data_IF_084528800236
#
_entry.id   IF_084528800236
#
_cell.length_a   1.000
_cell.length_b   1.000
_cell.length_c   1.000
_cell.angle_alpha   90.00
_cell.angle_beta   90.00
_cell.angle_gamma   90.00
#
_symmetry.space_group_name_H-M   'P 1'
#
loop_
_entity.id
_entity.type
_entity.pdbx_description
1 polymer ?
#
# COMPACT_ATOMS: atom_id res chain seq x y z
N UNK A 1 3.39 -9.92 -18.65
CA UNK A 1 4.40 -10.12 -16.93
C UNK A 1 3.68 -11.53 -16.75
N UNK A 2 4.03 -12.66 -16.93
CA UNK A 2 3.33 -14.03 -16.34
C UNK A 2 4.21 -14.32 -15.42
N UNK A 3 3.12 -14.95 -13.99
CA UNK A 3 3.78 -15.40 -13.02
C UNK A 3 4.20 -16.36 -13.26
N UNK A 4 5.29 -16.93 -12.56
CA UNK A 4 6.12 -18.44 -12.11
C UNK A 4 5.15 -19.17 -11.12
N UNK A 5 4.93 -20.54 -11.30
CA UNK A 5 4.50 -21.55 -10.10
C UNK A 5 5.80 -21.44 -9.28
N UNK A 6 6.81 -21.36 -9.37
CA UNK A 6 7.96 -20.89 -8.27
C UNK A 6 8.02 -19.64 -7.92
N UNK A 7 7.20 -18.78 -7.77
CA UNK A 7 7.11 -17.23 -7.01
C UNK A 7 6.72 -17.53 -6.02
N UNK A 8 7.19 -17.75 -4.80
CA UNK A 8 7.15 -17.55 -3.22
C UNK A 8 7.35 -16.14 -2.67
N UNK A 9 6.11 -15.26 -2.24
CA UNK A 9 6.39 -14.23 -1.08
C UNK A 9 6.16 -14.39 0.13
N UNK A 10 6.95 -13.93 0.84
CA UNK A 10 7.40 -13.39 1.83
C UNK A 10 7.25 -12.28 2.90
N UNK A 11 6.21 -12.04 3.80
CA UNK A 11 6.08 -10.87 4.59
C UNK A 11 6.62 -10.77 5.68
N UNK A 12 7.39 -9.96 6.38
CA UNK A 12 7.52 -9.75 7.76
C UNK A 12 7.09 -8.42 8.23
N UNK A 13 6.71 -8.40 9.20
CA UNK A 13 6.11 -7.42 9.62
C UNK A 13 6.23 -7.24 11.60
N UNK A 14 6.85 -6.45 11.63
CA UNK A 14 7.29 -6.21 13.18
C UNK A 14 6.14 -6.18 14.32
N UNK A 15 6.35 -6.79 15.33
CA UNK A 15 4.60 -7.49 16.14
C UNK A 15 4.04 -6.26 16.55
N UNK A 16 4.81 -5.06 16.86
CA UNK A 16 3.77 -3.52 17.18
C UNK A 16 2.76 -3.33 15.37
N UNK A 17 3.49 -3.86 14.55
CA UNK A 17 2.63 -2.87 13.69
C UNK A 17 1.13 -2.94 13.41
N UNK A 18 0.54 -2.43 12.61
CA UNK A 18 -0.85 -2.65 12.55
C UNK A 18 -1.61 -3.46 12.30
N UNK A 19 -2.70 -3.65 12.32
CA UNK A 19 -3.06 -5.25 11.43
C UNK A 19 -3.11 -4.75 10.15
N UNK A 20 -2.34 -5.03 9.00
CA UNK A 20 -2.88 -4.77 7.33
C UNK A 20 -4.05 -5.40 7.04
N UNK A 21 -4.40 -4.75 6.07
CA UNK A 21 -5.86 -5.45 5.47
C UNK A 21 -5.14 -5.83 3.90
N UNK A 22 -5.12 -7.41 3.86
CA UNK A 22 -4.56 -7.35 2.27
C UNK A 22 -5.55 -7.66 1.30
N UNK A 23 -5.74 -7.28 0.19
CA UNK A 23 -6.84 -7.78 -0.45
C UNK A 23 -6.05 -7.84 -1.92
N UNK A 24 -6.65 -9.29 -2.17
CA UNK A 24 -5.80 -10.35 -3.11
C UNK A 24 -6.31 -9.76 -4.38
N UNK A 25 -7.35 -9.13 -5.19
CA UNK A 25 -8.42 -9.02 -6.26
C UNK A 25 -9.01 -10.28 -6.57
N UNK A 26 -9.69 -10.41 -5.92
CA UNK A 26 -10.71 -11.66 -5.84
C UNK A 26 -11.85 -11.42 -6.21
N UNK A 27 -12.70 -11.99 -7.23
CA UNK A 27 -14.03 -11.80 -7.45
C UNK A 27 -15.54 -11.12 -6.56
N UNK A 28 -15.06 -11.51 -4.96
CA UNK A 28 -15.94 -11.49 -3.95
C UNK A 28 -15.40 -10.14 -3.35
N UNK A 29 -14.06 -9.22 -3.53
CA UNK A 29 -13.92 -8.23 -2.73
C UNK A 29 -14.21 -7.13 -3.65
N UNK A 30 -15.17 -6.00 -2.98
CA UNK A 30 -15.43 -4.98 -3.52
C UNK A 30 -14.00 -3.83 -3.43
N UNK A 31 -13.99 -3.82 -4.75
CA UNK A 31 -12.80 -2.78 -4.97
C UNK A 31 -13.49 -1.38 -4.40
N UNK A 32 -14.64 -0.88 -4.24
CA UNK A 32 -14.78 0.32 -4.32
C UNK A 32 -14.65 0.91 -2.70
N UNK A 33 -15.13 0.06 -1.71
CA UNK A 33 -15.29 -0.28 -0.28
C UNK A 33 -13.14 -0.02 -0.17
N UNK A 34 -12.65 -1.07 -0.83
CA UNK A 34 -11.28 -1.11 -0.68
C UNK A 34 -10.66 0.26 -0.90
N UNK A 35 -10.74 1.00 -2.26
CA UNK A 35 -10.18 2.05 -2.09
C UNK A 35 -10.44 3.24 -1.20
N UNK A 36 -12.10 3.19 -0.79
CA UNK A 36 -12.11 3.70 0.28
C UNK A 36 -11.63 3.77 1.59
N UNK A 37 -11.09 2.84 2.06
CA UNK A 37 -10.64 2.14 2.47
C UNK A 37 -9.17 2.93 2.84
N UNK A 38 -8.50 2.47 2.07
CA UNK A 38 -7.13 3.10 1.08
C UNK A 38 -7.19 4.58 0.94
N UNK A 39 -7.99 5.40 1.26
CA UNK A 39 -7.97 6.82 1.01
C UNK A 39 -7.54 7.30 2.24
N UNK A 40 -7.87 6.46 3.73
CA UNK A 40 -7.95 7.06 5.12
C UNK A 40 -6.09 6.30 5.32
N UNK A 41 -5.54 5.81 4.60
CA UNK A 41 -3.81 5.64 4.89
C UNK A 41 -3.24 6.77 4.90
N UNK A 42 -2.69 7.10 6.33
CA UNK A 42 -1.51 8.48 6.33
C UNK A 42 -0.88 8.53 5.15
N UNK A 43 -0.29 10.02 4.88
CA UNK A 43 1.03 10.40 3.79
C UNK A 43 1.95 10.55 5.13
N UNK A 44 3.14 9.29 4.58
CA UNK A 44 4.17 9.54 5.54
C UNK A 44 4.66 10.55 5.36
N UNK A 45 5.89 10.86 6.02
CA UNK A 45 6.46 12.14 6.82
C UNK A 45 7.72 12.07 5.77
N UNK A 46 7.88 10.96 5.66
CA UNK A 46 9.26 10.69 4.56
C UNK A 46 9.11 9.76 3.91
N UNK A 47 9.74 9.48 2.60
CA UNK A 47 10.41 8.57 1.43
C UNK A 47 10.79 7.27 2.73
N UNK A 48 10.40 6.25 2.83
CA UNK A 48 11.36 5.12 3.02
C UNK A 48 12.71 4.21 2.26
N UNK A 49 12.35 4.73 1.24
CA UNK A 49 13.79 4.77 0.56
C UNK A 49 14.49 5.70 0.12
N UNK A 50 13.96 6.55 0.18
CA UNK A 50 14.82 8.34 -0.26
C UNK A 50 14.96 9.05 0.95
N UNK A 51 14.04 9.01 1.92
CA UNK A 51 14.37 9.90 2.93
C UNK A 51 13.32 11.33 3.03
N UNK A 52 13.84 12.33 3.73
CA UNK A 52 12.94 13.20 3.96
C UNK A 52 12.86 13.81 2.72
N UNK A 53 13.90 13.82 1.16
CA UNK A 53 13.78 14.18 0.02
C UNK A 53 13.08 13.73 -1.08
N UNK A 54 12.53 12.59 -0.37
CA UNK A 54 11.90 11.63 -1.62
C UNK A 54 10.66 11.78 -1.90
N UNK A 55 10.41 11.42 -3.04
CA UNK A 55 9.36 11.58 -3.67
C UNK A 55 7.81 11.34 -3.62
N UNK A 56 7.65 10.40 -2.31
CA UNK A 56 6.10 9.85 -2.24
C UNK A 56 5.93 10.69 -1.68
N UNK A 57 6.10 11.58 -0.53
CA UNK A 57 4.91 12.22 0.18
C UNK A 57 4.42 13.26 -0.89
N UNK A 58 5.37 13.39 -1.70
CA UNK A 58 4.60 14.62 -2.33
C UNK A 58 3.62 13.91 -3.80
N UNK A 59 3.83 13.09 -3.88
CA UNK A 59 3.26 11.87 -4.98
C UNK A 59 1.84 11.77 -4.25
N UNK A 60 1.72 11.50 -3.23
CA UNK A 60 0.64 11.05 -2.36
C UNK A 60 -0.35 12.11 -2.23
N UNK A 61 0.54 13.18 -1.38
CA UNK A 61 -0.70 14.79 -1.24
C UNK A 61 -1.30 15.03 -2.61
N UNK A 62 -0.67 14.83 -4.04
CA UNK A 62 -1.00 15.42 -5.18
C UNK A 62 -2.33 14.39 -5.65
N UNK A 63 -1.94 13.26 -5.09
CA UNK A 63 -2.85 12.15 -5.92
C UNK A 63 -4.72 12.39 -4.54
N UNK A 64 -3.93 12.75 -3.39
CA UNK A 64 -5.15 12.88 -2.14
C UNK A 64 -6.18 13.95 -2.53
N UNK A 65 -5.32 15.05 -3.50
CA UNK A 65 -6.14 16.22 -3.76
C UNK A 65 -6.91 16.68 -4.90
N UNK A 66 -7.32 15.21 -5.68
CA UNK A 66 -7.96 14.91 -7.09
C UNK A 66 -9.34 13.57 -6.65
#
# INVERSE_FOLDING_TARGET
MESSEDYEYVGLYPKGAPKWTNAYGKESEDTTAKAEESRNVPIPDYDPIYGLDGPLPSLWKKAAAT
#
